data_IF_061059063307
#
_entry.id   IF_061059063307
#
_cell.length_a   1.000
_cell.length_b   1.000
_cell.length_c   1.000
_cell.angle_alpha   90.00
_cell.angle_beta   90.00
_cell.angle_gamma   90.00
#
_symmetry.space_group_name_H-M   'P 1'
#
loop_
_entity.id
_entity.type
_entity.pdbx_description
1 polymer ?
#
# COMPACT_ATOMS: atom_id res chain seq x y z
N UNK A 1 -20.07 -6.50 12.83
CA UNK A 1 -19.56 -6.45 11.36
C UNK A 1 -18.78 -5.00 10.94
N UNK A 2 -18.15 -4.60 10.84
CA UNK A 2 -18.10 -3.20 10.24
C UNK A 2 -18.41 -3.40 9.08
N UNK A 3 -19.38 -2.04 8.85
CA UNK A 3 -20.19 -1.80 7.49
C UNK A 3 -19.51 -1.65 6.37
N UNK A 4 -18.97 -2.94 5.75
CA UNK A 4 -18.28 -2.19 4.57
C UNK A 4 -18.81 -1.52 3.22
N UNK A 5 -19.96 -1.35 3.53
CA UNK A 5 -20.67 0.32 2.63
C UNK A 5 -20.19 1.43 2.69
N UNK A 6 -19.46 1.95 4.41
CA UNK A 6 -19.50 2.52 4.04
C UNK A 6 -17.67 3.35 3.47
N UNK A 7 -17.23 2.48 3.36
CA UNK A 7 -16.02 2.62 2.92
C UNK A 7 -15.98 2.54 1.06
N UNK A 8 -16.83 2.26 0.50
CA UNK A 8 -16.42 2.25 -0.68
C UNK A 8 -16.43 3.73 -1.36
N UNK A 9 -15.44 3.74 -1.83
CA UNK A 9 -15.24 5.31 -2.77
C UNK A 9 -16.18 5.21 -3.79
N UNK A 10 -17.05 6.66 -4.02
CA UNK A 10 -17.52 6.82 -5.32
C UNK A 10 -16.81 6.55 -6.90
N UNK A 11 -17.53 5.55 -7.48
CA UNK A 11 -16.59 5.75 -8.57
C UNK A 11 -16.29 6.23 -9.35
N UNK A 12 -16.49 8.05 -9.85
CA UNK A 12 -16.04 8.93 -10.58
C UNK A 12 -15.17 9.37 -9.44
N UNK A 13 -14.93 9.25 -8.10
CA UNK A 13 -13.87 9.98 -7.90
C UNK A 13 -12.99 8.72 -7.80
N UNK A 14 -13.36 7.79 -7.47
CA UNK A 14 -12.05 6.40 -7.43
C UNK A 14 -11.19 6.60 -9.04
N UNK A 15 -11.70 6.85 -9.95
CA UNK A 15 -11.14 6.67 -11.25
C UNK A 15 -10.16 8.35 -11.49
N UNK A 16 -10.72 9.10 -11.19
CA UNK A 16 -9.87 10.67 -10.56
C UNK A 16 -8.39 10.49 -9.73
N UNK A 17 -8.76 9.48 -8.53
CA UNK A 17 -7.73 9.65 -8.09
C UNK A 17 -6.50 8.39 -8.25
N UNK A 18 -6.57 7.34 -8.63
CA UNK A 18 -6.01 6.55 -9.49
C UNK A 18 -5.03 6.83 -10.22
N UNK A 19 -5.84 7.95 -11.48
CA UNK A 19 -4.67 7.97 -12.35
C UNK A 19 -4.38 9.19 -11.75
N UNK A 20 -4.77 10.02 -10.87
CA UNK A 20 -3.77 11.29 -10.49
C UNK A 20 -2.41 10.16 -9.57
N UNK A 21 -2.87 9.34 -8.73
CA UNK A 21 -1.85 8.28 -7.91
C UNK A 21 -0.93 7.71 -8.99
N UNK A 22 -1.23 7.37 -9.94
CA UNK A 22 -0.52 6.62 -11.25
C UNK A 22 0.81 7.73 -11.27
N UNK A 23 0.25 8.44 -11.58
CA UNK A 23 0.93 10.00 -12.48
C UNK A 23 1.96 10.19 -11.14
N UNK A 24 1.50 10.13 -9.95
CA UNK A 24 2.66 10.72 -8.62
C UNK A 24 3.62 9.28 -8.62
N UNK A 25 3.10 8.03 -8.75
CA UNK A 25 3.76 7.32 -8.46
C UNK A 25 5.24 7.24 -9.48
N UNK A 26 4.50 7.80 -10.91
CA UNK A 26 5.52 7.85 -11.87
C UNK A 26 6.51 9.21 -11.55
N UNK A 27 6.36 10.15 -11.46
CA UNK A 27 7.09 11.04 -11.24
C UNK A 27 7.91 11.23 -9.79
N UNK A 28 7.34 10.58 -9.07
CA UNK A 28 8.46 10.32 -7.85
C UNK A 28 9.22 9.10 -8.55
N UNK A 29 9.70 8.62 -9.20
CA UNK A 29 10.11 7.34 -9.59
C UNK A 29 10.26 5.79 -8.35
N UNK A 30 9.30 6.06 -8.13
CA UNK A 30 8.34 4.55 -7.20
C UNK A 30 7.92 3.27 -8.22
N UNK A 31 7.78 3.93 -9.53
CA UNK A 31 7.32 2.81 -11.17
C UNK A 31 8.49 3.18 -12.26
N UNK A 32 8.50 2.52 -13.16
CA UNK A 32 9.03 2.75 -14.44
C UNK A 32 8.53 1.77 -15.44
N UNK A 33 8.39 2.36 -16.26
CA UNK A 33 7.54 1.62 -17.24
C UNK A 33 5.97 1.42 -17.35
N UNK A 34 5.98 -0.01 -17.35
CA UNK A 34 4.60 -0.97 -17.20
C UNK A 34 4.24 -1.33 -15.50
N UNK A 35 5.67 -0.65 -14.75
CA UNK A 35 5.41 -1.62 -13.57
C UNK A 35 4.03 -0.96 -12.18
N UNK A 36 4.52 -1.66 -11.41
CA UNK A 36 3.29 -1.27 -10.60
C UNK A 36 1.64 -1.13 -11.50
N UNK A 37 0.77 -1.26 -9.51
CA UNK A 37 -0.71 -1.38 -10.25
C UNK A 37 -1.42 -0.63 -9.12
N UNK A 38 -2.49 -0.14 -9.42
CA UNK A 38 -3.02 0.63 -8.24
C UNK A 38 -4.75 -0.11 -8.29
N UNK A 39 -5.12 -0.29 -6.98
CA UNK A 39 -7.05 -0.19 -7.43
C UNK A 39 -7.62 0.06 -6.31
N UNK A 40 -8.87 0.13 -6.28
CA UNK A 40 -9.60 0.85 -4.77
C UNK A 40 -10.93 0.22 -4.99
N UNK A 41 -11.55 -0.04 -3.66
CA UNK A 41 -13.15 -0.28 -3.33
C UNK A 41 -13.96 0.53 -3.56
N UNK A 42 -15.09 0.19 -4.28
CA UNK A 42 -16.08 1.18 -5.19
C UNK A 42 -17.34 -0.02 -4.71
N UNK A 43 -17.41 -0.83 -4.20
CA UNK A 43 -18.68 -1.57 -3.54
C UNK A 43 -18.46 -2.91 -3.12
N UNK A 44 -18.89 -2.86 -2.17
CA UNK A 44 -19.14 -4.17 -0.91
C UNK A 44 -18.25 -5.23 -1.80
N UNK A 45 -18.67 -5.85 -3.07
CA UNK A 45 -18.11 -6.99 -3.49
C UNK A 45 -17.18 -6.76 -4.40
N UNK A 46 -16.59 -5.32 -5.21
CA UNK A 46 -15.87 -4.90 -6.23
C UNK A 46 -14.69 -3.78 -6.35
N UNK A 47 -13.70 -3.69 -7.01
CA UNK A 47 -12.87 -2.90 -7.10
C UNK A 47 -12.54 -2.37 -8.08
N UNK A 48 -12.21 -1.05 -8.50
CA UNK A 48 -11.52 -0.49 -9.89
C UNK A 48 -9.90 -0.81 -9.45
N UNK A 49 -9.61 -1.09 -10.84
CA UNK A 49 -7.98 -1.50 -11.10
C UNK A 49 -7.30 -0.91 -12.19
N UNK A 50 -5.59 -0.57 -12.30
CA UNK A 50 -5.50 -0.78 -13.59
C UNK A 50 -5.01 -1.48 -13.90
N UNK A 51 -5.16 -0.98 -15.58
CA UNK A 51 -4.97 -2.41 -16.39
C UNK A 51 -3.37 -3.15 -16.71
N UNK A 52 -3.81 -3.61 -17.20
CA UNK A 52 -2.32 -4.46 -17.67
C UNK A 52 -1.58 -3.85 -19.07
N UNK A 53 -0.53 -3.63 -19.17
CA UNK A 53 0.16 -3.69 -20.54
C UNK A 53 0.48 -1.85 -20.95
N UNK A 54 0.26 -1.34 -19.89
CA UNK A 54 -0.11 0.44 -19.79
C UNK A 54 0.79 0.82 -18.83
N UNK A 55 1.80 2.52 -19.13
CA UNK A 55 2.57 2.90 -18.72
C UNK A 55 1.56 3.81 -17.47
N UNK A 56 1.71 3.67 -16.18
CA UNK A 56 0.87 4.29 -15.29
C UNK A 56 1.10 5.65 -15.39
N UNK A 57 2.09 6.59 -15.98
CA UNK A 57 2.10 7.88 -16.71
C UNK A 57 0.93 8.08 -17.36
N UNK A 58 0.58 7.14 -18.35
CA UNK A 58 -0.22 7.17 -19.37
C UNK A 58 -1.55 6.83 -18.95
N UNK A 59 -1.99 6.00 -17.82
CA UNK A 59 -3.25 5.92 -17.73
C UNK A 59 -4.44 6.83 -17.37
N UNK A 60 -5.28 6.46 -18.52
CA UNK A 60 -6.78 7.38 -18.19
C UNK A 60 -7.97 6.70 -17.74
N UNK A 61 -8.95 7.64 -17.06
CA UNK A 61 -10.09 7.26 -16.12
C UNK A 61 -10.81 6.07 -16.89
N UNK A 62 -10.85 6.31 -18.16
CA UNK A 62 -11.72 5.07 -19.16
C UNK A 62 -10.92 3.73 -19.45
N UNK A 63 -9.60 3.95 -18.88
CA UNK A 63 -8.95 3.06 -19.13
C UNK A 63 -9.13 1.46 -17.71
N UNK A 64 -9.94 2.28 -16.84
CA UNK A 64 -9.95 1.44 -15.40
C UNK A 64 -10.50 0.37 -15.84
N UNK A 65 -10.42 -0.68 -14.90
CA UNK A 65 -11.05 -2.16 -15.04
C UNK A 65 -12.13 -2.37 -13.59
N UNK A 66 -13.44 -2.33 -13.94
CA UNK A 66 -14.25 -2.76 -13.03
C UNK A 66 -14.04 -4.50 -12.78
N UNK A 67 -13.70 -5.07 -11.66
CA UNK A 67 -13.34 -6.48 -11.33
C UNK A 67 -14.17 -6.55 -9.65
N UNK A 68 -14.76 -7.93 -10.13
CA UNK A 68 -15.54 -8.41 -8.20
C UNK A 68 -14.17 -8.55 -7.44
N UNK A 69 -14.65 -9.09 -6.49
CA UNK A 69 -13.54 -10.17 -5.47
C UNK A 69 -13.21 -11.46 -5.71
N UNK A 70 -14.13 -12.01 -6.71
CA UNK A 70 -13.95 -13.08 -6.69
C UNK A 70 -13.30 -13.29 -8.54
N UNK A 71 -12.31 -11.99 -8.77
CA UNK A 71 -12.02 -12.30 -9.97
C UNK A 71 -12.45 -11.74 -11.33
N UNK A 72 -13.87 -11.80 -11.37
CA UNK A 72 -14.79 -11.37 -12.58
C UNK A 72 -14.69 -10.20 -13.14
N UNK A 73 -14.32 -9.70 -14.17
CA UNK A 73 -14.59 -8.54 -15.06
C UNK A 73 -15.68 -7.96 -15.01
N UNK A 74 -16.09 -7.22 -14.59
CA UNK A 74 -17.87 -6.43 -14.49
C UNK A 74 -17.83 -5.41 -15.48
N UNK A 75 -16.81 -4.16 -16.03
CA UNK A 75 -16.75 -3.70 -16.82
C UNK A 75 -15.16 -3.19 -16.85
N UNK A 76 -14.99 -2.47 -18.17
CA UNK A 76 -14.23 -2.22 -18.67
C UNK A 76 -13.31 -2.81 -19.96
N UNK A 77 -12.61 -2.35 -20.82
CA UNK A 77 -12.51 -2.55 -22.39
C UNK A 77 -10.99 -3.50 -22.55
N UNK A 78 -9.61 -3.31 -21.72
CA UNK A 78 -8.71 -3.57 -21.26
C UNK A 78 -9.08 -5.14 -20.23
N UNK A 79 -7.75 -5.88 -20.12
CA UNK A 79 -7.45 -6.52 -18.99
C UNK A 79 -7.12 -5.93 -17.86
N UNK A 80 -7.09 -5.92 -16.62
CA UNK A 80 -7.10 -6.28 -15.43
C UNK A 80 -5.67 -6.54 -15.19
N UNK A 81 -4.62 -5.85 -14.07
CA UNK A 81 -3.60 -6.09 -13.89
C UNK A 81 -3.21 -7.81 -13.73
N UNK A 82 -2.01 -8.00 -14.18
CA UNK A 82 -1.53 -9.75 -14.32
C UNK A 82 -1.33 -10.07 -12.79
N UNK A 83 -1.49 -8.87 -11.51
CA UNK A 83 -0.80 -9.12 -10.48
C UNK A 83 -2.37 -9.08 -9.56
N UNK A 84 -3.56 -8.98 -9.95
CA UNK A 84 -4.74 -9.12 -9.60
C UNK A 84 -5.15 -9.49 -8.09
N UNK A 85 -4.37 -10.69 -8.45
CA UNK A 85 -4.40 -11.71 -7.63
C UNK A 85 -4.09 -11.41 -5.50
N UNK A 86 -3.14 -10.49 -6.55
CA UNK A 86 -2.47 -9.85 -4.78
C UNK A 86 -3.04 -8.83 -4.12
N UNK A 87 -3.94 -8.32 -4.85
CA UNK A 87 -4.89 -7.21 -4.61
C UNK A 87 -6.24 -7.72 -3.57
N UNK A 88 -6.88 -9.15 -4.57
CA UNK A 88 -7.90 -9.58 -4.29
C UNK A 88 -7.43 -10.41 -3.24
N UNK A 89 -6.61 -10.89 -2.42
CA UNK A 89 -6.57 -12.03 -1.81
C UNK A 89 -6.04 -10.74 -0.20
N UNK A 90 -5.81 -9.43 -0.60
CA UNK A 90 -5.69 -8.66 0.77
C UNK A 90 -7.31 -7.70 0.68
N UNK A 91 -7.95 -7.67 -0.25
CA UNK A 91 -9.59 -7.47 -0.02
C UNK A 91 -10.42 -8.44 0.84
N UNK A 92 -10.52 -9.81 0.25
CA UNK A 92 -11.05 -10.92 0.70
C UNK A 92 -10.75 -11.14 2.42
N UNK A 93 -9.46 -10.65 2.69
CA UNK A 93 -9.01 -10.92 3.56
C UNK A 93 -9.46 -10.09 5.16
N UNK A 94 -9.29 -8.40 4.16
CA UNK A 94 -9.28 -7.29 4.66
C UNK A 94 -9.95 -6.45 4.45
N UNK A 95 -11.48 -6.63 5.03
CA UNK A 95 -12.45 -4.90 4.65
C UNK A 95 -12.40 -3.78 5.11
N UNK A 96 -11.77 -3.64 6.11
CA UNK A 96 -10.99 -2.64 6.25
C UNK A 96 -10.44 -2.19 5.30
N UNK A 97 -9.87 -2.62 4.25
CA UNK A 97 -8.84 -1.89 3.33
C UNK A 97 -10.23 -1.24 2.33
N UNK A 98 -10.20 -0.25 1.91
CA UNK A 98 -10.45 0.78 1.20
C UNK A 98 -9.68 0.88 -0.52
N UNK A 99 -7.98 0.81 -0.57
CA UNK A 99 -7.64 0.79 -1.53
C UNK A 99 -6.23 -0.06 -1.27
N UNK A 100 -5.48 -0.84 -2.26
CA UNK A 100 -3.80 -1.03 -2.54
C UNK A 100 -2.76 -0.66 -3.20
N UNK A 101 -2.16 -0.28 -3.37
CA UNK A 101 -0.87 0.61 -3.92
C UNK A 101 -0.25 -0.73 -4.22
N UNK A 102 0.39 -0.95 -5.99
CA UNK A 102 1.62 -1.92 -5.95
C UNK A 102 2.87 -0.95 -6.61
N UNK A 103 3.90 -0.98 -6.19
CA UNK A 103 4.90 -0.19 -6.99
C UNK A 103 6.52 -0.90 -6.68
N UNK A 104 7.35 -0.58 -7.49
CA UNK A 104 8.94 -0.99 -7.10
C UNK A 104 9.76 0.20 -7.21
N UNK A 105 9.55 1.36 -5.44
CA UNK A 105 9.85 1.71 -5.14
C UNK A 105 11.94 1.14 -4.89
N UNK A 106 12.53 2.26 -5.47
CA UNK A 106 14.09 1.75 -5.57
C UNK A 106 14.60 1.05 -4.56
N UNK A 107 14.49 2.02 -3.64
CA UNK A 107 15.39 1.25 -2.40
C UNK A 107 14.49 0.44 -1.27
N UNK A 108 13.42 0.42 -1.20
CA UNK A 108 12.68 -0.52 -0.83
C UNK A 108 12.78 -1.82 -1.13
N UNK A 109 12.95 -1.66 -2.43
CA UNK A 109 13.08 -2.83 -3.53
C UNK A 109 14.18 -3.53 -3.55
N UNK A 110 15.31 -2.35 -2.80
CA UNK A 110 16.40 -3.02 -3.30
C UNK A 110 16.75 -4.21 -1.51
N UNK A 111 16.27 -3.77 -0.48
CA UNK A 111 15.92 -4.34 0.42
C UNK A 111 15.39 -5.93 0.33
N UNK A 112 14.10 -5.75 -0.48
CA UNK A 112 13.48 -6.79 -0.94
C UNK A 112 14.46 -7.96 -1.49
N UNK A 113 15.54 -7.08 -2.43
CA UNK A 113 16.41 -8.18 -3.73
C UNK A 113 17.71 -8.64 -2.86
N UNK A 114 18.26 -7.81 -1.79
CA UNK A 114 18.91 -8.35 -0.92
C UNK A 114 18.30 -9.50 0.25
N UNK A 115 17.16 -9.74 0.41
CA UNK A 115 16.47 -10.68 1.36
C UNK A 115 16.39 -10.17 3.02
N UNK A 116 16.46 -8.34 2.68
CA UNK A 116 16.71 -7.72 4.26
C UNK A 116 15.00 -7.17 4.51
N UNK A 117 14.85 -7.36 5.47
CA UNK A 117 14.06 -6.87 6.07
C UNK A 117 14.03 -5.28 6.34
N UNK A 118 12.93 -4.37 6.42
CA UNK A 118 12.96 -2.90 7.06
C UNK A 118 12.45 -2.51 8.71
N UNK A 119 14.21 -2.39 9.20
CA UNK A 119 13.72 -2.36 10.64
C UNK A 119 12.54 -1.65 11.11
N UNK A 120 11.91 -2.15 11.79
CA UNK A 120 10.47 -1.65 11.82
C UNK A 120 10.30 -0.81 13.08
N UNK A 121 11.30 -0.85 14.43
CA UNK A 121 11.50 0.22 15.08
C UNK A 121 12.93 1.13 14.76
N UNK A 122 13.21 2.06 13.32
CA UNK A 122 14.18 2.66 13.60
C UNK A 122 13.74 4.30 13.01
N UNK A 123 11.93 4.27 12.73
CA UNK A 123 11.98 5.64 12.81
C UNK A 123 10.56 5.80 13.31
N UNK A 124 10.18 6.63 13.71
CA UNK A 124 8.69 7.26 14.98
C UNK A 124 7.76 7.00 13.33
N UNK A 125 7.99 7.71 12.26
CA UNK A 125 7.57 8.05 10.82
C UNK A 125 6.83 6.87 10.40
N UNK A 126 7.82 5.40 10.28
CA UNK A 126 7.64 4.32 10.21
C UNK A 126 6.67 3.44 10.88
N UNK A 127 7.02 3.46 12.14
CA UNK A 127 6.50 2.68 13.39
C UNK A 127 4.83 3.27 13.25
N UNK A 128 4.46 4.78 12.90
CA UNK A 128 2.96 5.61 13.65
C UNK A 128 2.39 5.07 12.55
N UNK A 129 3.00 5.72 10.69
CA UNK A 129 2.23 5.49 9.91
C UNK A 129 2.08 4.49 9.11
N UNK A 130 2.84 3.61 8.79
CA UNK A 130 2.92 2.28 8.36
C UNK A 130 2.50 1.26 9.21
N UNK A 131 3.75 1.30 10.43
CA UNK A 131 3.35 0.04 11.06
C UNK A 131 4.37 -1.22 11.22
N UNK A 132 4.75 -2.44 11.08
CA UNK A 132 5.48 -3.32 10.75
C UNK A 132 5.29 -3.88 8.87
N UNK A 133 6.89 -3.62 8.10
CA UNK A 133 6.98 -4.07 7.28
C UNK A 133 7.19 -5.48 6.73
N UNK A 134 6.07 -6.38 6.16
CA UNK A 134 6.54 -7.78 5.95
C UNK A 134 6.98 -8.10 5.26
N UNK A 135 8.38 -8.88 5.12
CA UNK A 135 9.20 -9.37 3.70
C UNK A 135 8.34 -10.45 3.37
N UNK A 136 7.91 -11.01 2.16
CA UNK A 136 6.94 -11.86 1.56
C UNK A 136 8.18 -12.79 1.16
N UNK A 137 7.66 -13.99 0.86
CA UNK A 137 9.26 -14.56 0.46
C UNK A 137 8.92 -14.94 -1.28
N UNK A 138 10.17 -14.43 -2.24
CA UNK A 138 9.91 -15.01 -3.51
C UNK A 138 9.01 -16.01 -3.87
N UNK A 139 8.00 -15.72 -5.09
CA UNK A 139 7.00 -16.29 -5.78
C UNK A 139 7.08 -15.73 -7.40
N UNK A 140 6.58 -15.95 -7.97
CA UNK A 140 6.15 -15.62 -9.47
C UNK A 140 5.50 -14.68 -9.65
N UNK A 141 5.60 -13.39 -10.07
CA UNK A 141 4.59 -12.45 -9.80
C UNK A 141 3.54 -12.90 -11.48
N UNK A 142 2.15 -12.34 -10.39
CA UNK A 142 0.93 -12.69 -11.38
C UNK A 142 0.61 -13.81 -11.64
N UNK A 143 0.87 -14.59 -10.25
CA UNK A 143 0.27 -15.89 -10.21
C UNK A 143 -0.23 -16.24 -8.44
N UNK A 144 -1.71 -16.85 -8.55
CA UNK A 144 -2.52 -17.25 -7.53
C UNK A 144 -1.09 -17.56 -6.48
N UNK A 145 -0.17 -18.53 -6.90
CA UNK A 145 0.80 -18.81 -5.56
C UNK A 145 1.41 -17.68 -4.96
N UNK A 146 1.59 -16.47 -5.73
CA UNK A 146 2.31 -15.09 -4.86
C UNK A 146 1.39 -14.74 -4.23
N UNK A 147 -0.20 -14.73 -4.45
CA UNK A 147 -1.20 -14.29 -4.11
C UNK A 147 -1.39 -15.20 -2.27
N UNK A 148 -1.42 -16.22 -2.64
CA UNK A 148 -1.22 -17.35 -1.34
C UNK A 148 0.40 -17.34 -0.48
N UNK A 149 1.34 -16.60 -0.88
CA UNK A 149 2.80 -16.09 0.24
C UNK A 149 1.75 -14.92 0.72
N UNK A 150 0.99 -14.04 0.39
CA UNK A 150 0.52 -13.03 1.25
C UNK A 150 -0.04 -13.07 2.52
N UNK A 151 -0.96 -14.62 2.30
CA UNK A 151 -1.89 -15.20 3.16
C UNK A 151 -1.47 -14.53 4.95
N UNK A 152 -0.20 -15.70 5.20
CA UNK A 152 0.67 -15.35 6.45
C UNK A 152 0.23 -13.94 7.09
N UNK A 153 0.77 -13.36 6.26
CA UNK A 153 1.22 -11.57 6.60
C UNK A 153 0.04 -10.16 6.42
N UNK A 154 -0.96 -11.34 6.33
CA UNK A 154 -2.46 -10.05 6.38
C UNK A 154 -2.89 -9.61 7.75
N UNK A 155 -2.71 -10.07 8.32
CA UNK A 155 -2.98 -9.66 9.95
C UNK A 155 -1.88 -8.98 9.92
N UNK A 156 -2.09 -7.83 10.73
CA UNK A 156 -1.47 -6.70 11.21
C UNK A 156 -0.16 -5.78 10.66
N UNK A 157 -0.14 -6.20 9.05
CA UNK A 157 0.23 -5.48 8.39
C UNK A 157 -0.25 -4.61 7.40
N UNK A 158 0.39 -3.55 7.11
CA UNK A 158 -0.73 -2.97 6.12
C UNK A 158 0.79 -2.76 4.90
N UNK A 159 1.81 -2.59 5.02
CA UNK A 159 2.71 -2.91 3.84
C UNK A 159 3.49 -4.07 4.12
N UNK A 160 3.76 -4.17 2.89
CA UNK A 160 4.60 -5.65 2.43
C UNK A 160 5.66 -5.49 1.39
N UNK A 161 7.02 -5.62 1.73
CA UNK A 161 7.92 -6.43 0.76
C UNK A 161 8.14 -7.48 0.10
N UNK A 162 7.97 -7.81 -1.33
CA UNK A 162 7.96 -8.83 -1.64
C UNK A 162 9.44 -8.95 -2.39
N UNK A 163 9.92 -10.59 -1.74
CA UNK A 163 11.36 -10.57 -2.37
C UNK A 163 11.62 -10.89 -3.50
N UNK A 164 12.61 -10.27 -4.47
CA UNK A 164 13.10 -9.61 -5.63
C UNK A 164 12.03 -9.20 -6.56
N UNK A 165 11.41 -8.00 -6.22
CA UNK A 165 9.90 -8.04 -6.76
C UNK A 165 9.86 -6.03 -6.75
N UNK A 166 9.45 -6.06 -5.56
CA UNK A 166 8.63 -4.99 -4.90
C UNK A 166 7.75 -4.83 -3.63
N UNK A 167 7.20 -3.43 -3.61
CA UNK A 167 6.54 -3.11 -2.26
C UNK A 167 4.76 -3.22 -2.79
N UNK A 168 4.26 -3.68 -1.82
CA UNK A 168 2.94 -3.40 -1.54
C UNK A 168 2.26 -2.76 -0.42
N UNK A 169 1.28 -1.47 -0.37
CA UNK A 169 0.96 -1.59 0.72
C UNK A 169 -0.43 -1.06 0.22
N UNK A 170 -1.44 -1.59 1.51
CA UNK A 170 -3.13 -1.13 1.73
C UNK A 170 -3.17 -0.21 2.53
N UNK A 171 -4.80 0.71 2.38
CA UNK A 171 -5.03 1.45 3.26
C UNK A 171 -6.23 1.56 3.42
N UNK A 172 -7.29 2.41 4.46
CA UNK A 172 -8.52 2.55 4.39
C UNK A 172 -9.12 3.85 3.15
N UNK A 173 -8.07 3.89 2.41
CA UNK A 173 -8.34 5.19 1.24
C UNK A 173 -7.11 5.38 0.45
N UNK A 174 -7.48 5.53 -0.77
CA UNK A 174 -6.34 5.53 -1.87
C UNK A 174 -5.31 6.52 -1.73
N UNK A 175 -5.50 7.70 -0.88
CA UNK A 175 -4.52 8.35 -0.19
C UNK A 175 -3.79 7.94 0.93
N UNK A 176 -4.15 6.94 2.18
CA UNK A 176 -3.39 6.79 3.25
C UNK A 176 -2.09 5.53 2.30
N UNK A 177 -3.07 4.68 1.16
CA UNK A 177 -2.19 3.37 0.65
C UNK A 177 -1.14 4.30 0.34
N UNK A 178 -1.14 5.50 -0.43
CA UNK A 178 -0.14 5.90 -1.38
C UNK A 178 0.82 6.24 -0.22
N UNK A 179 0.29 7.17 0.52
CA UNK A 179 1.25 7.61 1.56
C UNK A 179 2.31 6.68 2.56
N UNK A 180 1.88 5.77 2.75
CA UNK A 180 1.88 4.74 3.15
C UNK A 180 3.00 4.26 2.06
N UNK A 181 3.35 3.94 0.65
CA UNK A 181 4.50 3.77 -0.45
C UNK A 181 5.27 4.71 -0.39
N UNK A 182 5.10 5.94 -0.30
CA UNK A 182 6.11 6.75 -0.02
C UNK A 182 7.29 7.02 1.05
N UNK A 183 6.18 6.65 2.32
CA UNK A 183 6.47 6.30 3.84
C UNK A 183 8.56 5.08 3.82
N UNK A 184 7.50 4.30 2.89
CA UNK A 184 8.20 2.66 3.02
C UNK A 184 9.31 3.23 2.19
N UNK A 185 9.36 3.86 1.24
CA UNK A 185 10.76 4.10 0.80
C UNK A 185 11.51 5.30 1.40
N UNK A 186 10.94 6.23 1.70
CA UNK A 186 11.60 7.23 2.23
C UNK A 186 12.53 6.39 3.80
N UNK A 187 11.68 6.10 4.53
CA UNK A 187 12.62 5.10 5.29
C UNK A 187 13.42 4.02 4.85
N UNK A 188 13.48 3.14 4.13
CA UNK A 188 14.38 2.63 3.02
C UNK A 188 16.10 3.32 2.74
N UNK A 189 15.35 4.56 2.26
CA UNK A 189 16.38 5.57 1.74
C UNK A 189 17.46 5.83 3.19
N UNK A 190 16.43 5.98 4.44
CA UNK A 190 17.03 6.81 5.33
C UNK A 190 17.84 5.66 6.12
N UNK A 191 17.32 4.53 6.53
CA UNK A 191 17.84 3.29 6.70
C UNK A 191 19.07 3.22 6.42
N UNK A 192 19.02 2.93 4.41
CA UNK A 192 20.24 3.03 3.67
C UNK A 192 21.26 3.37 4.07
N UNK A 193 21.10 5.02 4.25
CA UNK A 193 22.13 6.04 4.23
C UNK A 193 22.63 5.79 5.87
N UNK A 194 22.09 5.54 6.72
CA UNK A 194 22.17 5.08 8.09
C UNK A 194 23.55 4.32 7.82
N UNK A 195 23.04 2.83 7.51
CA UNK A 195 23.86 1.75 7.42
C UNK A 195 25.56 2.39 6.77
N UNK A 196 25.03 3.48 5.38
CA UNK A 196 26.67 3.75 5.35
C UNK A 196 27.56 4.69 6.28
N UNK A 197 26.95 4.81 7.49
CA UNK A 197 27.76 6.19 8.00
C UNK A 197 27.42 5.34 9.91
N UNK A 198 27.27 4.32 9.80
CA UNK A 198 27.15 3.67 11.18
C UNK A 198 25.87 2.32 11.09
N UNK A 199 25.42 2.12 12.50
CA UNK A 199 24.48 1.34 12.98
C UNK A 199 23.16 1.87 12.58
N UNK A 200 22.00 1.07 12.39
CA UNK A 200 21.09 1.86 12.36
C UNK A 200 20.49 1.27 14.14
N UNK A 201 20.19 2.69 14.84
CA UNK A 201 19.76 2.34 16.27
C UNK A 201 18.40 2.32 16.08
N UNK A 202 17.96 1.61 16.85
CA UNK A 202 16.31 1.49 17.72
C UNK A 202 16.12 1.99 18.79
N UNK A 203 14.83 2.54 18.06
CA UNK A 203 14.01 3.58 18.81
C UNK A 203 13.47 2.53 20.49
N UNK A 204 13.93 2.99 21.47
CA UNK A 204 13.23 2.69 22.80
C UNK A 204 11.68 1.96 22.80
N UNK A 205 11.96 0.87 22.88
CA UNK A 205 10.83 -0.02 23.06
C UNK A 205 10.12 0.60 23.67
N UNK A 206 9.64 1.27 24.89
CA UNK A 206 8.51 2.39 25.43
C UNK A 206 7.91 3.19 24.25
N UNK A 207 9.14 3.91 23.67
CA UNK A 207 8.36 4.69 22.59
C UNK A 207 7.63 3.59 21.03
N UNK A 208 8.38 2.36 20.79
CA UNK A 208 7.61 1.88 19.91
C UNK A 208 6.31 1.49 20.30
N UNK A 209 6.16 1.23 21.70
CA UNK A 209 4.63 0.55 21.90
C UNK A 209 3.50 1.90 21.76
N UNK A 210 4.24 2.93 22.61
CA UNK A 210 3.42 4.26 22.73
C UNK A 210 3.30 4.86 21.40
N UNK A 211 3.65 4.58 20.41
CA UNK A 211 3.71 4.75 18.57
C UNK A 211 2.52 3.96 17.88
N UNK A 212 2.86 2.62 18.22
CA UNK A 212 1.91 1.49 18.12
C UNK A 212 0.41 1.56 18.21
N UNK A 213 0.62 2.09 20.00
CA UNK A 213 -1.40 2.22 20.17
C UNK A 213 -1.60 3.24 19.73
N UNK A 214 -1.24 4.35 19.68
CA UNK A 214 -1.52 5.39 18.78
C UNK A 214 -1.76 5.75 17.62
N UNK A 215 -1.24 4.90 16.79
CA UNK A 215 -1.65 4.24 15.62
C UNK A 215 -2.62 3.37 14.92
N UNK A 216 -3.08 2.71 16.25
CA UNK A 216 -4.08 1.74 16.33
C UNK A 216 -5.77 2.42 16.92
N UNK A 217 -5.03 3.25 17.51
CA UNK A 217 -6.55 3.98 18.05
C UNK A 217 -6.69 5.04 17.08
N UNK A 218 -5.54 5.39 16.10
CA UNK A 218 -6.11 6.52 14.74
C UNK A 218 -7.01 5.73 13.75
N UNK A 219 -6.48 3.81 13.53
CA UNK A 219 -7.46 3.23 12.68
C UNK A 219 -8.77 2.47 12.88
N UNK A 220 -8.82 2.87 14.34
CA UNK A 220 -10.02 2.29 14.75
C UNK A 220 -10.99 3.98 14.96
N UNK A 221 -10.53 5.16 15.26
CA UNK A 221 -11.17 6.32 15.21
C UNK A 221 -11.77 6.95 14.13
N UNK A 222 -11.91 6.13 12.66
CA UNK A 222 -11.61 6.48 11.40
C UNK A 222 -12.92 7.49 11.30
N UNK A 223 -13.20 8.46 12.05
CA UNK A 223 -13.67 9.71 11.90
C UNK A 223 -12.97 10.77 11.63
N UNK A 224 -13.18 11.45 10.47
CA UNK A 224 -12.42 12.73 10.15
C UNK A 224 -12.55 13.34 11.74
N UNK A 225 -11.17 13.66 12.70
CA UNK A 225 -11.15 14.96 13.37
C UNK A 225 -10.54 16.13 12.73
N UNK A 226 -11.90 17.24 12.54
CA UNK A 226 -11.43 17.89 12.32
C UNK A 226 -10.09 18.58 13.13
N UNK A 227 -9.20 19.17 12.01
CA UNK A 227 -7.80 20.10 12.72
C UNK A 227 -8.43 21.04 14.09
N UNK A 228 -8.34 20.20 15.40
CA UNK A 228 -7.79 20.63 16.37
C UNK A 228 -6.93 21.65 16.39
N UNK A 229 -6.50 23.16 16.48
CA UNK A 229 -5.07 23.93 16.55
C UNK A 229 -4.63 23.53 17.87
N UNK A 230 -3.13 23.33 17.67
CA UNK A 230 -2.05 22.80 18.70
C UNK A 230 -2.54 24.56 19.39
N UNK A 231 -3.17 24.94 20.90
CA UNK A 231 -2.99 25.49 21.45
C UNK A 231 -1.44 25.91 21.83
N UNK A 232 -0.77 26.98 21.59
CA UNK A 232 0.89 27.26 22.12
C UNK A 232 0.21 26.72 23.50
N UNK A 233 1.43 26.37 24.28
CA UNK A 233 1.64 26.19 25.76
C UNK A 233 2.34 27.90 26.05
N UNK A 234 1.68 28.40 27.34
CA UNK A 234 2.03 30.07 27.72
C UNK A 234 3.77 29.29 28.77
#
# INVERSE_FOLDING_TARGET
MADVSSRATPLASARREIVRVCRKLYERGLIAGQDGNVSVRVGPDRILVTPAGLSKADVKEGDLVEVALDGTRRRGQRSASSELAVHLVIYRARPDVGAVVHAHPPTATGFAVAGEPLPANALPELVYGVGPVALVPYETPGTEALARRFTPYLEGHDAWLMANHGAVTAGPTLLVAHQRMESVEHAARIILAARGVGQVQALPESSVRALDAARREHRIGGRAQSRRPLKPDG
#
